data_IF_842370912740
#
_entry.id   IF_842370912740
#
_cell.length_a   1.000
_cell.length_b   1.000
_cell.length_c   1.000
_cell.angle_alpha   90.00
_cell.angle_beta   90.00
_cell.angle_gamma   90.00
#
_symmetry.space_group_name_H-M   'P 1'
#
loop_
_entity.id
_entity.type
_entity.pdbx_description
1 polymer ?
#
# COMPACT_ATOMS: atom_id res chain seq x y z
N UNK A 1 7.08 -4.57 2.39
CA UNK A 1 8.16 -4.22 1.87
C UNK A 1 8.42 -2.75 2.60
N UNK A 2 9.43 -2.30 2.64
CA UNK A 2 9.54 -0.69 3.36
C UNK A 2 8.06 0.01 2.64
N UNK A 3 7.95 0.66 2.99
CA UNK A 3 6.81 1.52 2.32
C UNK A 3 6.02 2.67 3.11
N UNK A 4 5.73 3.97 3.37
CA UNK A 4 5.62 4.85 3.88
C UNK A 4 4.21 4.73 3.89
N UNK A 5 3.60 4.82 5.08
CA UNK A 5 1.88 4.52 5.91
C UNK A 5 1.74 2.82 5.57
N UNK A 6 2.31 1.95 5.58
CA UNK A 6 2.90 0.50 5.72
C UNK A 6 1.64 -0.23 6.82
N UNK A 7 0.92 -0.68 6.40
CA UNK A 7 -0.17 -1.22 7.73
C UNK A 7 0.26 -2.18 8.52
N UNK A 8 2.12 -3.35 7.86
CA UNK A 8 2.60 -4.42 8.19
C UNK A 8 2.44 -4.52 9.75
N UNK A 9 2.46 -3.56 10.73
CA UNK A 9 2.81 -3.80 11.79
C UNK A 9 1.30 -3.60 12.61
N UNK A 10 -0.28 -2.86 11.63
CA UNK A 10 -1.02 -3.93 12.47
C UNK A 10 -2.34 -4.36 11.77
N UNK A 11 -1.64 -5.33 10.43
CA UNK A 11 -2.18 -5.99 10.24
C UNK A 11 -2.35 -7.70 10.95
N UNK A 12 -1.72 -8.03 12.09
CA UNK A 12 -2.21 -8.61 12.55
C UNK A 12 -3.57 -8.49 13.67
N UNK A 13 -3.89 -7.11 13.62
CA UNK A 13 -5.18 -6.67 14.75
C UNK A 13 -6.27 -6.86 13.78
N UNK A 14 -6.29 -6.08 12.37
CA UNK A 14 -7.34 -5.68 11.67
C UNK A 14 -7.68 -6.95 10.42
N UNK A 15 -6.52 -7.94 9.81
CA UNK A 15 -6.76 -8.38 9.58
C UNK A 15 -7.28 -9.78 9.63
N UNK A 16 -7.80 -10.09 10.69
CA UNK A 16 -8.71 -11.50 11.82
C UNK A 16 -9.83 -10.60 11.23
N UNK A 17 -10.14 -9.85 11.41
CA UNK A 17 -11.69 -8.71 11.62
C UNK A 17 -12.11 -8.97 10.11
N UNK A 18 -11.45 -8.48 9.63
CA UNK A 18 -11.90 -8.62 8.29
C UNK A 18 -12.02 -10.13 7.50
N UNK A 19 -11.39 -11.00 7.94
CA UNK A 19 -11.16 -12.66 6.95
C UNK A 19 -12.29 -12.87 7.53
N UNK A 20 -12.40 -12.89 8.84
CA UNK A 20 -14.40 -13.61 9.93
C UNK A 20 -15.40 -13.16 8.85
N UNK A 21 -15.34 -12.23 8.41
CA UNK A 21 -16.66 -11.57 7.58
C UNK A 21 -15.87 -12.05 5.63
N UNK A 22 -14.96 -12.61 5.23
CA UNK A 22 -15.01 -12.81 4.35
C UNK A 22 -15.50 -14.00 3.41
N UNK A 23 -16.21 -13.94 2.58
CA UNK A 23 -17.37 -15.74 2.19
C UNK A 23 -16.09 -16.02 1.27
N UNK A 24 -16.69 -17.64 1.22
CA UNK A 24 -15.59 -18.85 0.56
C UNK A 24 -15.24 -18.17 -0.74
N UNK A 25 -14.39 -18.30 -1.81
CA UNK A 25 -14.00 -18.26 -3.13
C UNK A 25 -14.75 -16.30 -3.59
N UNK A 26 -14.80 -15.52 -2.27
CA UNK A 26 -15.03 -13.96 -2.66
C UNK A 26 -13.44 -13.63 -2.99
N UNK A 27 -13.17 -12.85 -3.73
CA UNK A 27 -12.25 -11.76 -4.03
C UNK A 27 -11.63 -10.69 -3.00
N UNK A 28 -10.03 -10.96 -2.60
CA UNK A 28 -10.12 -9.49 -2.13
C UNK A 28 -9.52 -8.96 -2.62
N UNK A 29 -9.69 -7.39 -2.79
CA UNK A 29 -9.32 -6.38 -3.78
C UNK A 29 -8.69 -5.05 -2.91
N UNK A 30 -7.47 -4.55 -3.22
CA UNK A 30 -7.02 -3.36 -2.21
C UNK A 30 -6.79 -2.77 -3.72
N UNK A 31 -7.57 -1.57 -3.67
CA UNK A 31 -7.63 -0.41 -4.40
C UNK A 31 -6.36 0.46 -4.23
N UNK A 32 -5.89 0.37 -3.38
CA UNK A 32 -4.85 1.10 -2.73
C UNK A 32 -2.96 0.55 -2.57
N UNK A 33 -3.20 -0.67 -2.79
CA UNK A 33 -2.08 -2.01 -2.34
C UNK A 33 -0.85 -1.01 -1.77
N UNK A 34 -0.54 -0.70 -2.49
CA UNK A 34 1.09 0.14 -1.68
C UNK A 34 2.03 -0.47 -1.75
N UNK A 35 2.69 -1.19 -0.83
CA UNK A 35 3.63 -2.15 -0.58
C UNK A 35 3.48 -3.40 -0.40
N UNK A 36 2.61 -3.44 -0.88
CA UNK A 36 1.55 -4.79 -1.09
C UNK A 36 1.74 -5.71 0.53
N UNK A 37 1.49 -4.82 1.68
CA UNK A 37 1.46 -5.41 2.99
C UNK A 37 0.79 -6.21 3.56
N UNK A 38 -1.11 -5.98 3.08
CA UNK A 38 -1.34 -6.78 3.55
C UNK A 38 -2.36 -7.90 2.89
N UNK A 39 -2.68 -8.00 1.12
CA UNK A 39 -2.57 -8.71 0.19
C UNK A 39 -1.60 -9.65 0.50
N UNK A 40 -0.88 -9.53 0.56
CA UNK A 40 0.70 -10.65 1.17
C UNK A 40 0.23 -11.78 1.91
N UNK A 41 -0.55 -11.70 2.86
CA UNK A 41 -1.04 -12.39 3.99
C UNK A 41 -2.45 -12.92 3.97
N UNK A 42 -3.28 -12.79 2.92
CA UNK A 42 -4.24 -13.21 2.13
C UNK A 42 -4.09 -14.48 1.28
N UNK A 43 -4.61 -15.48 1.47
CA UNK A 43 -4.39 -16.16 0.28
C UNK A 43 -6.11 -16.29 -0.47
N UNK A 44 -6.42 -17.00 -1.69
CA UNK A 44 -7.17 -17.29 -2.58
C UNK A 44 -7.30 -15.94 -3.22
N UNK A 45 -8.20 -16.02 -4.26
CA UNK A 45 -8.34 -14.61 -5.25
C UNK A 45 -8.02 -13.43 -4.95
N UNK A 46 -7.23 -12.33 -5.24
CA UNK A 46 -6.12 -11.30 -4.73
C UNK A 46 -6.23 -10.31 -5.96
N UNK A 47 -6.93 -9.16 -5.71
CA UNK A 47 -6.54 -7.83 -6.60
C UNK A 47 -5.74 -6.73 -5.74
N UNK A 48 -4.75 -6.90 -6.39
CA UNK A 48 -4.28 -5.10 -5.76
C UNK A 48 -3.88 -4.41 -7.01
N UNK A 49 -4.48 -3.02 -6.80
CA UNK A 49 -4.02 -1.94 -7.62
C UNK A 49 -3.41 -0.76 -6.71
N UNK A 50 -3.05 0.27 -7.45
CA UNK A 50 -2.02 1.13 -7.23
C UNK A 50 -1.91 2.22 -8.69
N UNK A 51 -2.10 3.44 -8.18
CA UNK A 51 -2.00 4.38 -9.21
C UNK A 51 -0.55 4.81 -9.40
N UNK A 52 0.42 4.26 -8.94
CA UNK A 52 1.84 4.36 -9.44
C UNK A 52 2.29 3.19 -9.86
N UNK A 53 2.39 3.01 -11.15
CA UNK A 53 2.55 2.72 -12.62
C UNK A 53 3.88 1.70 -12.00
N UNK A 54 5.02 2.57 -11.41
CA UNK A 54 6.45 2.21 -11.27
C UNK A 54 6.33 0.92 -9.95
N UNK A 55 5.59 1.61 -9.18
CA UNK A 55 5.24 0.18 -8.33
C UNK A 55 4.31 -0.73 -8.41
N UNK A 56 3.47 -0.60 -9.79
CA UNK A 56 2.99 -1.55 -10.08
C UNK A 56 3.58 -2.66 -10.66
N UNK A 57 4.34 -2.17 -11.29
CA UNK A 57 5.24 -2.64 -12.44
C UNK A 57 6.78 -3.69 -11.39
N UNK A 58 7.35 -3.06 -10.97
CA UNK A 58 7.84 -3.58 -9.50
C UNK A 58 6.76 -4.72 -8.75
N UNK A 59 6.03 -4.95 -8.10
CA UNK A 59 5.46 -5.61 -7.57
C UNK A 59 4.99 -7.03 -8.48
N UNK A 60 4.89 -6.96 -10.05
CA UNK A 60 4.57 -7.42 -11.11
C UNK A 60 5.51 -8.32 -11.22
N UNK A 61 6.85 -7.97 -11.36
CA UNK A 61 8.37 -8.19 -11.83
C UNK A 61 8.75 -9.20 -10.72
N UNK A 62 8.58 -8.69 -9.40
CA UNK A 62 8.69 -9.45 -8.26
C UNK A 62 8.08 -11.05 -7.96
N UNK A 63 6.47 -10.70 -8.61
CA UNK A 63 5.44 -11.92 -8.71
C UNK A 63 6.00 -12.72 -9.85
N UNK A 64 6.44 -12.39 -10.95
CA UNK A 64 7.13 -13.41 -11.92
C UNK A 64 8.79 -13.57 -12.05
N UNK A 65 9.39 -13.44 -10.98
CA UNK A 65 10.71 -13.88 -10.56
C UNK A 65 11.68 -13.09 -10.55
N UNK A 66 11.43 -11.72 -10.39
CA UNK A 66 12.63 -10.41 -10.99
C UNK A 66 13.59 -10.60 -9.14
N UNK A 67 14.17 -10.38 -9.06
CA UNK A 67 15.58 -10.11 -8.16
C UNK A 67 16.18 -8.61 -8.49
N UNK A 68 15.70 -7.71 -7.69
CA UNK A 68 15.88 -5.73 -7.68
C UNK A 68 17.87 -6.12 -7.21
N UNK A 69 18.22 -5.41 -7.72
CA UNK A 69 20.10 -5.04 -7.20
C UNK A 69 20.04 -4.91 -6.01
N UNK A 70 21.05 -5.55 -5.51
CA UNK A 70 21.70 -5.19 -4.06
C UNK A 70 22.52 -4.41 -3.79
N UNK A 71 23.31 -3.42 -5.37
CA UNK A 71 23.58 -1.95 -5.04
C UNK A 71 23.07 -1.25 -6.02
N UNK A 72 23.24 0.15 -5.11
CA UNK A 72 22.58 1.37 -6.00
C UNK A 72 23.14 2.53 -5.39
N UNK A 73 24.37 2.82 -6.56
CA UNK A 73 24.98 4.20 -5.89
C UNK A 73 24.16 5.82 -6.05
N UNK A 74 24.69 6.91 -5.16
CA UNK A 74 23.59 7.77 -4.96
C UNK A 74 23.76 8.74 -6.62
N UNK A 75 24.87 8.50 -7.57
CA UNK A 75 24.21 8.97 -8.68
C UNK A 75 23.57 8.71 -9.35
N UNK A 76 23.59 6.71 -9.42
CA UNK A 76 22.22 5.94 -10.05
C UNK A 76 20.66 6.41 -9.88
N UNK A 77 20.27 6.51 -8.68
CA UNK A 77 19.44 6.75 -8.11
C UNK A 77 18.67 8.25 -8.64
N UNK A 78 19.76 9.21 -8.55
CA UNK A 78 19.51 10.55 -9.00
C UNK A 78 19.44 10.31 -10.80
N UNK A 79 20.36 9.86 -11.25
CA UNK A 79 19.86 9.55 -12.69
C UNK A 79 18.68 9.11 -12.87
N UNK A 80 18.15 7.67 -12.94
CA UNK A 80 16.98 7.31 -12.72
C UNK A 80 15.77 8.22 -12.33
N UNK A 81 16.25 9.09 -11.24
CA UNK A 81 14.64 10.09 -10.66
C UNK A 81 14.71 11.06 -11.80
N UNK A 82 15.53 11.81 -12.11
CA UNK A 82 15.86 12.65 -13.14
C UNK A 82 14.79 12.19 -14.81
N UNK A 83 15.46 10.93 -15.10
CA UNK A 83 15.07 10.45 -16.36
C UNK A 83 14.03 8.97 -16.55
N UNK A 84 13.11 8.58 -15.48
CA UNK A 84 12.97 7.72 -14.84
C UNK A 84 12.32 6.28 -16.17
N UNK A 85 11.52 7.11 -17.83
CA UNK A 85 11.32 6.79 -18.49
C UNK A 85 12.65 6.04 -19.62
N UNK A 86 13.75 6.59 -19.11
CA UNK A 86 15.14 5.55 -19.72
C UNK A 86 15.13 4.41 -19.03
N UNK A 87 14.52 4.05 -17.79
CA UNK A 87 14.72 2.78 -17.07
C UNK A 87 13.66 1.69 -17.44
N UNK A 88 13.91 0.32 -16.74
CA UNK A 88 12.91 -0.06 -16.50
C UNK A 88 12.27 -0.31 -15.66
N UNK A 89 10.33 -0.06 -15.95
CA UNK A 89 9.88 0.39 -14.79
C UNK A 89 9.86 0.12 -13.37
N UNK A 90 10.72 -1.85 -13.51
CA UNK A 90 10.32 -2.22 -12.17
C UNK A 90 12.14 -1.97 -11.30
N UNK A 91 12.90 -1.13 -11.63
CA UNK A 91 13.96 -0.94 -11.35
C UNK A 91 13.55 0.25 -10.89
N UNK A 92 12.69 1.27 -11.76
CA UNK A 92 12.58 2.77 -10.76
C UNK A 92 11.71 2.53 -10.08
N UNK A 93 10.46 1.79 -9.79
CA UNK A 93 10.06 1.19 -8.65
C UNK A 93 10.68 1.01 -7.44
N UNK A 94 11.83 0.08 -7.96
CA UNK A 94 12.35 -0.44 -6.59
C UNK A 94 13.10 0.98 -6.18
N UNK A 95 14.08 1.69 -7.23
CA UNK A 95 14.82 2.72 -6.67
C UNK A 95 14.33 3.83 -5.98
N UNK A 96 12.98 4.19 -6.52
CA UNK A 96 12.22 5.26 -6.00
C UNK A 96 11.54 5.20 -4.69
N UNK A 97 11.17 3.64 -4.25
CA UNK A 97 10.82 3.14 -2.73
C UNK A 97 12.25 3.01 -1.98
N UNK A 98 12.76 2.05 -2.40
CA UNK A 98 13.58 1.11 -1.87
C UNK A 98 14.70 1.77 -0.78
N UNK A 99 15.44 2.57 -1.95
CA UNK A 99 16.70 3.51 -2.05
C UNK A 99 16.11 4.43 -1.47
N UNK A 100 14.94 4.69 -1.18
CA UNK A 100 14.18 5.88 -0.78
C UNK A 100 14.55 6.54 1.18
N UNK A 101 14.13 7.39 1.13
CA UNK A 101 14.21 7.61 2.78
C UNK A 101 13.09 7.52 3.36
N UNK A 102 12.62 6.52 4.31
CA UNK A 102 11.55 6.48 4.91
C UNK A 102 10.72 5.21 4.04
N UNK A 103 11.30 4.68 2.78
CA UNK A 103 10.24 4.21 1.64
C UNK A 103 9.10 5.47 1.28
N UNK A 104 9.63 6.65 1.04
CA UNK A 104 8.66 7.25 0.11
C UNK A 104 9.12 7.40 -1.16
N UNK A 105 8.02 7.18 -2.12
CA UNK A 105 8.19 7.76 -3.47
C UNK A 105 9.80 9.09 -3.92
N UNK A 106 10.82 8.96 -4.30
CA UNK A 106 11.48 9.91 -4.32
C UNK A 106 12.04 10.43 -2.94
N UNK A 107 11.56 10.08 -1.72
CA UNK A 107 12.20 11.10 -0.34
C UNK A 107 13.24 11.13 -0.34
N UNK A 108 14.44 11.41 -1.16
CA UNK A 108 15.96 11.47 -1.19
C UNK A 108 16.80 9.88 -0.82
N UNK A 109 17.84 9.80 -1.46
CA UNK A 109 18.61 8.94 -1.37
C UNK A 109 18.68 8.48 0.27
N UNK A 110 18.61 7.04 0.24
CA UNK A 110 18.20 6.43 1.75
C UNK A 110 20.00 6.04 2.33
N UNK A 111 20.72 6.51 3.29
CA UNK A 111 21.82 6.56 3.93
C UNK A 111 22.11 6.29 5.26
N UNK A 112 23.16 6.21 6.18
CA UNK A 112 23.44 6.63 7.19
C UNK A 112 24.28 6.45 7.35
N UNK A 113 25.03 6.95 8.97
CA UNK A 113 26.75 6.93 8.97
C UNK A 113 27.30 5.63 9.42
N UNK A 114 26.02 4.39 9.36
CA UNK A 114 27.10 3.57 9.67
C UNK A 114 27.22 2.61 8.41
N UNK A 115 26.95 3.19 7.64
CA UNK A 115 27.32 2.49 5.89
C UNK A 115 26.28 1.11 5.29
N UNK A 116 24.86 1.52 6.51
CA UNK A 116 23.73 0.45 5.61
C UNK A 116 23.42 0.67 4.67
N UNK A 117 23.43 -0.86 3.52
CA UNK A 117 23.18 -0.68 2.47
C UNK A 117 21.51 -0.94 2.12
N UNK A 118 21.28 0.15 2.17
CA UNK A 118 19.70 -0.01 2.04
C UNK A 118 18.79 -0.74 0.38
N UNK A 119 19.62 -0.39 -0.77
CA UNK A 119 19.36 -1.83 -1.59
C UNK A 119 19.60 -3.09 -1.47
N UNK A 120 20.33 -3.35 -0.78
CA UNK A 120 20.64 -5.38 -0.16
C UNK A 120 19.17 -5.63 1.03
N UNK A 121 19.13 -4.53 1.84
CA UNK A 121 18.64 -4.97 2.61
C UNK A 121 16.74 -4.43 2.12
N UNK A 122 16.47 -3.74 1.39
CA UNK A 122 15.20 -3.26 0.15
C UNK A 122 15.19 -4.85 -0.90
N UNK A 123 16.16 -5.51 -1.66
CA UNK A 123 16.04 -6.17 -2.74
C UNK A 123 15.74 -7.79 -1.61
N UNK A 124 16.46 -7.70 -0.71
CA UNK A 124 16.01 -9.24 0.48
C UNK A 124 14.80 -9.11 0.66
N UNK A 125 14.29 -7.91 1.34
CA UNK A 125 13.05 -8.01 1.82
C UNK A 125 12.17 -8.40 1.05
N UNK A 126 12.14 -8.23 -0.13
CA UNK A 126 11.40 -7.70 -1.61
C UNK A 126 11.46 -9.28 -1.87
N UNK A 127 11.99 -9.73 -2.26
CA UNK A 127 12.33 -11.21 -2.53
C UNK A 127 12.07 -12.37 -1.28
N UNK A 128 11.93 -12.09 -0.18
CA UNK A 128 10.72 -12.69 0.95
C UNK A 128 9.61 -12.17 0.22
N UNK A 129 9.15 -11.44 0.68
CA UNK A 129 7.96 -10.85 0.60
C UNK A 129 7.03 -11.64 -0.70
N UNK A 130 7.45 -11.31 -2.19
CA UNK A 130 7.63 -12.17 -3.23
C UNK A 130 6.74 -13.90 -3.16
N UNK A 131 7.55 -14.33 -2.09
CA UNK A 131 6.89 -15.65 -1.77
C UNK A 131 5.75 -15.68 -1.90
N UNK A 132 4.69 -14.61 -1.27
CA UNK A 132 3.60 -14.29 -1.06
C UNK A 132 2.66 -13.75 -2.25
N UNK A 133 3.12 -13.86 -3.76
CA UNK A 133 3.03 -12.86 -4.47
C UNK A 133 1.97 -14.01 -5.04
N UNK A 134 2.14 -14.91 -5.51
CA UNK A 134 1.55 -16.11 -6.24
C UNK A 134 -0.07 -15.82 -6.08
N UNK A 135 -0.13 -16.03 -7.69
CA UNK A 135 -2.03 -15.13 -7.51
C UNK A 135 -2.68 -14.27 -7.40
N UNK A 136 -1.47 -13.40 -6.97
CA UNK A 136 -1.81 -12.17 -6.99
C UNK A 136 -2.23 -11.00 -8.56
N UNK A 137 -3.53 -10.71 -8.68
CA UNK A 137 -3.32 -9.81 -9.87
C UNK A 137 -3.40 -8.02 -9.49
N UNK A 138 -1.82 -8.02 -9.80
CA UNK A 138 -1.48 -6.68 -9.73
C UNK A 138 -2.24 -5.41 -11.46
N UNK A 139 -3.16 -4.46 -10.87
CA UNK A 139 -3.04 -3.45 -11.67
C UNK A 139 -2.64 -2.11 -11.31
N UNK A 140 -2.78 -1.52 -12.17
CA UNK A 140 -2.39 -0.19 -11.90
C UNK A 140 -3.51 0.84 -12.93
N UNK A 141 -4.06 2.26 -12.26
CA UNK A 141 -4.64 3.01 -12.91
C UNK A 141 -5.92 3.39 -11.18
N UNK A 142 -6.35 4.99 -11.60
CA UNK A 142 -7.30 4.83 -10.85
C UNK A 142 -7.91 3.79 -9.87
N UNK A 143 -8.27 4.29 -8.74
CA UNK A 143 -9.42 3.35 -8.14
C UNK A 143 -11.06 3.24 -8.55
N UNK A 144 -10.94 4.21 -9.21
CA UNK A 144 -12.49 4.80 -9.80
C UNK A 144 -12.68 4.07 -10.96
N UNK A 145 -11.39 3.09 -11.39
CA UNK A 145 -12.11 2.67 -13.06
C UNK A 145 -11.46 1.28 -12.81
N UNK A 146 -11.37 0.96 -11.54
CA UNK A 146 -10.77 -0.40 -11.18
C UNK A 146 -11.94 -1.50 -11.30
N UNK A 147 -11.75 -2.37 -12.42
CA UNK A 147 -13.34 -3.38 -12.46
C UNK A 147 -12.57 -4.54 -11.20
N UNK A 148 -13.96 -4.57 -10.40
CA UNK A 148 -14.07 -5.40 -9.37
C UNK A 148 -15.01 -6.62 -9.57
N UNK A 149 -14.41 -7.75 -8.97
CA UNK A 149 -15.55 -8.75 -9.82
C UNK A 149 -16.61 -8.71 -8.33
N UNK A 150 -18.10 -8.98 -8.88
CA UNK A 150 -18.92 -8.99 -7.49
C UNK A 150 -18.41 -9.65 -6.38
N UNK A 151 -19.40 -9.19 -5.38
CA UNK A 151 -19.76 -9.96 -4.00
C UNK A 151 -18.21 -10.01 -3.21
N UNK A 152 -17.03 -8.92 -3.82
CA UNK A 152 -15.77 -8.85 -3.03
C UNK A 152 -15.67 -8.34 -1.53
N UNK A 153 -14.78 -8.53 -1.33
CA UNK A 153 -14.25 -7.91 -0.18
C UNK A 153 -13.19 -6.87 -0.50
N UNK A 154 -13.23 -5.76 -0.02
CA UNK A 154 -12.61 -4.42 -0.35
C UNK A 154 -12.44 -3.79 0.40
N UNK A 155 -10.77 -3.83 0.59
CA UNK A 155 -9.83 -3.13 1.85
C UNK A 155 -8.98 -1.64 1.34
N UNK A 156 -9.79 -0.27 1.54
CA UNK A 156 -9.29 0.66 1.77
C UNK A 156 -8.21 1.13 2.09
N UNK A 157 -7.12 1.57 1.74
CA UNK A 157 -5.68 2.40 2.17
C UNK A 157 -5.62 3.61 2.12
N UNK A 158 -6.00 4.64 1.83
CA UNK A 158 -5.86 5.60 0.69
C UNK A 158 -4.81 6.52 1.74
N UNK A 159 -4.85 7.38 0.60
CA UNK A 159 -3.53 8.38 1.17
C UNK A 159 -4.34 9.57 2.51
N UNK A 160 -3.89 9.49 3.51
CA UNK A 160 -5.10 9.74 4.98
C UNK A 160 -5.14 11.42 4.56
N UNK A 161 -6.35 11.80 4.74
CA UNK A 161 -6.73 13.23 4.80
C UNK A 161 -6.09 13.88 5.62
N UNK A 162 -5.18 15.28 5.55
CA UNK A 162 -4.17 16.08 6.67
C UNK A 162 -2.87 15.67 6.73
N UNK A 163 -2.46 14.44 5.86
CA UNK A 163 -1.55 14.10 6.15
C UNK A 163 -0.24 14.93 5.20
N UNK A 164 0.86 14.54 5.09
CA UNK A 164 1.95 15.03 4.42
C UNK A 164 1.70 14.57 2.80
N UNK A 165 1.07 16.27 1.70
CA UNK A 165 0.65 16.03 0.69
C UNK A 165 1.31 15.09 -0.42
N UNK A 166 0.91 13.98 -0.68
CA UNK A 166 1.25 12.88 -1.85
C UNK A 166 0.62 14.06 -3.35
N UNK A 167 1.75 14.15 -4.36
CA UNK A 167 1.33 14.37 -5.47
C UNK A 167 0.07 14.22 -5.97
N UNK A 168 -0.61 12.96 -5.97
CA UNK A 168 -1.84 12.45 -6.14
C UNK A 168 -2.50 12.47 -4.99
N UNK A 169 -3.20 13.98 -4.85
CA UNK A 169 -4.03 13.99 -3.13
C UNK A 169 -5.71 13.05 -4.28
N UNK A 170 -5.96 12.24 -3.35
CA UNK A 170 -7.21 12.02 -3.71
C UNK A 170 -8.93 12.83 -3.55
N UNK A 171 -9.60 13.24 -4.11
CA UNK A 171 -10.84 13.67 -3.46
C UNK A 171 -11.60 12.82 -2.34
N UNK A 172 -11.42 12.85 -1.47
CA UNK A 172 -11.91 12.29 -0.15
C UNK A 172 -13.49 12.22 -0.44
N UNK A 173 -14.03 13.49 -0.45
CA UNK A 173 -15.87 13.15 -0.77
C UNK A 173 -15.97 11.91 -1.89
N UNK A 174 -15.24 12.58 -3.15
CA UNK A 174 -15.51 11.29 -3.81
C UNK A 174 -14.95 9.81 -3.59
N UNK A 175 -14.39 9.75 -3.19
CA UNK A 175 -13.76 8.69 -1.69
C UNK A 175 -14.22 7.73 -1.38
N UNK A 176 -15.27 8.84 0.10
CA UNK A 176 -16.76 7.87 0.83
C UNK A 176 -17.55 8.09 -0.23
N UNK A 177 -17.96 8.68 -1.19
CA UNK A 177 -19.08 8.49 -1.92
C UNK A 177 -18.76 7.17 -2.71
N UNK A 178 -17.27 6.78 -3.37
CA UNK A 178 -17.21 4.80 -3.85
C UNK A 178 -17.18 4.39 -2.79
N UNK A 179 -17.08 4.60 -1.49
CA UNK A 179 -17.03 3.66 -0.50
C UNK A 179 -18.28 2.56 -0.51
N UNK A 180 -19.67 3.96 -0.56
CA UNK A 180 -21.02 3.93 -0.63
C UNK A 180 -21.60 3.35 -1.40
N UNK A 181 -20.89 4.02 -2.67
CA UNK A 181 -21.63 3.04 -3.67
C UNK A 181 -20.88 1.47 -3.93
N UNK A 182 -19.99 0.93 -3.68
CA UNK A 182 -19.45 -0.64 -3.54
C UNK A 182 -19.97 -1.20 -2.57
N UNK A 183 -20.49 -0.15 -0.96
CA UNK A 183 -21.33 -1.44 -0.20
C UNK A 183 -22.95 -1.50 -0.65
N UNK A 184 -23.32 -0.58 -1.03
CA UNK A 184 -24.77 -0.72 -2.01
C UNK A 184 -24.65 -1.43 -3.20
N UNK A 185 -23.73 -1.79 -3.75
CA UNK A 185 -23.32 -2.81 -5.20
C UNK A 185 -23.18 -3.84 -4.60
N UNK A 186 -23.07 -4.20 -3.26
CA UNK A 186 -23.10 -6.07 -2.26
C UNK A 186 -21.71 -5.92 -2.17
N UNK A 187 -20.44 -5.45 -2.22
CA UNK A 187 -19.47 -5.67 -1.52
C UNK A 187 -19.31 -5.24 -0.63
N UNK A 188 -18.60 -6.04 0.58
CA UNK A 188 -17.71 -6.06 2.09
C UNK A 188 -16.69 -5.08 1.69
N UNK A 189 -17.00 -4.02 2.29
CA UNK A 189 -15.87 -2.58 2.39
C UNK A 189 -15.49 -2.35 3.94
N UNK A 190 -14.34 -2.13 3.93
CA UNK A 190 -13.45 -1.89 5.18
C UNK A 190 -12.34 -0.46 4.73
N UNK A 191 -12.45 0.57 5.34
CA UNK A 191 -11.23 1.60 4.87
C UNK A 191 -10.73 1.55 6.24
N UNK A 192 -9.35 1.87 5.79
CA UNK A 192 -8.59 2.50 7.27
C UNK A 192 -8.34 3.81 6.78
N UNK A 193 -8.61 4.95 7.97
CA UNK A 193 -8.69 6.41 8.14
C UNK A 193 -8.66 6.83 9.94
N UNK A 194 -7.79 7.76 10.13
CA UNK A 194 -8.64 8.56 11.33
C UNK A 194 -9.92 8.83 11.77
N UNK A 195 -10.74 9.47 10.38
CA UNK A 195 -11.68 10.10 10.51
C UNK A 195 -12.71 9.48 9.26
N UNK A 196 -13.54 9.05 9.91
CA UNK A 196 -14.56 8.95 8.53
C UNK A 196 -15.90 9.77 8.48
N UNK A 197 -16.49 9.75 7.74
CA UNK A 197 -18.20 10.41 7.40
C UNK A 197 -19.49 10.13 9.11
N UNK A 198 -20.09 10.06 9.50
CA UNK A 198 -20.87 10.30 10.67
C UNK A 198 -22.03 8.48 10.35
N UNK A 199 -22.15 8.59 8.97
CA UNK A 199 -22.43 6.99 8.09
C UNK A 199 -21.70 5.96 8.11
N UNK A 200 -20.59 5.83 8.64
CA UNK A 200 -19.25 4.70 8.86
C UNK A 200 -19.49 4.77 10.60
N UNK A 201 -18.90 3.41 10.80
CA UNK A 201 -19.03 3.43 11.89
C UNK A 201 -17.25 2.18 12.23
N UNK A 202 -17.10 2.84 13.20
CA UNK A 202 -15.61 2.21 13.33
C UNK A 202 -15.45 0.83 14.41
N UNK A 203 -15.36 -0.34 13.49
CA UNK A 203 -15.14 -1.43 14.00
C UNK A 203 -13.86 -2.11 14.63
N UNK A 204 -12.94 -1.20 14.78
CA UNK A 204 -11.49 -1.53 15.27
C UNK A 204 -11.42 0.20 15.69
N UNK A 205 -10.54 0.22 16.64
CA UNK A 205 -9.38 1.00 16.82
C UNK A 205 -8.19 0.69 17.66
N UNK A 206 -6.90 1.00 16.83
CA UNK A 206 -5.89 0.79 17.27
C UNK A 206 -5.07 1.63 17.43
N UNK A 207 -4.13 1.79 18.72
CA UNK A 207 -3.14 3.07 19.37
C UNK A 207 -2.03 2.09 18.82
N UNK A 208 -1.24 3.13 18.12
CA UNK A 208 0.45 2.49 17.68
C UNK A 208 1.28 3.88 17.93
N UNK A 209 2.53 3.46 18.36
CA UNK A 209 3.00 4.38 18.38
C UNK A 209 4.12 4.74 17.04
N UNK A 210 4.08 6.13 16.77
CA UNK A 210 4.47 6.17 15.21
C UNK A 210 6.07 6.83 15.82
N UNK A 211 6.46 5.87 14.91
CA UNK A 211 8.43 6.34 15.16
C UNK A 211 8.85 7.72 14.20
N UNK A 212 8.21 8.51 13.31
CA UNK A 212 8.15 9.32 12.58
C UNK A 212 7.55 10.93 12.98
N UNK A 213 7.03 11.20 14.10
CA UNK A 213 6.60 12.33 14.62
C UNK A 213 6.77 12.23 16.24
N UNK A 214 8.55 12.55 16.51
CA UNK A 214 8.84 12.75 17.85
C UNK A 214 8.24 14.16 18.81
N UNK A 215 7.55 14.61 17.71
CA UNK A 215 6.82 15.98 18.68
C UNK A 215 5.55 15.94 18.80
N UNK A 216 5.01 15.05 18.38
CA UNK A 216 3.66 14.65 18.72
C UNK A 216 3.56 14.21 19.70
N UNK A 217 2.55 14.73 21.19
CA UNK A 217 2.71 14.26 22.38
C UNK A 217 1.69 13.39 22.89
N UNK A 218 0.52 12.72 21.70
CA UNK A 218 -0.58 12.14 21.43
C UNK A 218 -0.76 10.89 20.37
N UNK A 219 -0.46 9.45 20.69
CA UNK A 219 -0.35 8.25 19.90
C UNK A 219 -1.70 8.26 19.09
N UNK A 220 -1.00 7.89 17.75
CA UNK A 220 -1.85 7.52 16.58
C UNK A 220 -3.22 6.56 16.53
N UNK A 221 -4.01 6.97 16.34
CA UNK A 221 -5.14 6.17 16.75
C UNK A 221 -5.28 5.71 15.26
N UNK A 222 -4.92 4.46 14.42
CA UNK A 222 -5.64 3.97 13.61
C UNK A 222 -6.62 3.42 13.80
N UNK A 223 -7.88 3.30 12.80
CA UNK A 223 -9.22 2.98 12.59
C UNK A 223 -9.73 2.51 11.34
N UNK A 224 -10.21 1.38 11.83
CA UNK A 224 -10.97 0.49 10.90
C UNK A 224 -12.45 0.45 10.71
N UNK A 225 -12.95 1.46 9.76
CA UNK A 225 -14.35 1.58 9.03
C UNK A 225 -15.11 0.74 8.26
N UNK A 226 -16.63 0.94 8.29
CA UNK A 226 -17.62 -0.11 7.19
C UNK A 226 -18.31 1.41 7.39
N UNK A 227 -19.38 1.17 6.04
CA UNK A 227 -20.22 1.82 6.05
C UNK A 227 -21.56 1.20 6.86
N UNK A 228 -22.20 2.28 7.56
CA UNK A 228 -23.63 1.37 7.97
C UNK A 228 -24.64 1.17 6.66
N UNK A 229 -25.06 0.14 6.46
CA UNK A 229 -25.91 0.18 5.19
C UNK A 229 -27.13 0.13 5.73
#
# INVERSE_FOLDING_TARGET
MRYMGSKNRIAKHILPIMLAERKPDQWWVEPFVGGANMIDKVVGNRIGNDINEYLVALLIALRDGYVPPTNVSKELYYAIKSKPREYPKELVGFVGFLCSFGGKWWGGYAFNKKGDNYAESGSRCLVKQAKNFDGIVFKSGSYLELEIPENSLIYCDPPYANTCRYKDDINHDIFWDWCRAQTKSGHTVFISEYYAPNDFVCVKEIQHETILDKNSQYPRIEKLFRYKA
#
